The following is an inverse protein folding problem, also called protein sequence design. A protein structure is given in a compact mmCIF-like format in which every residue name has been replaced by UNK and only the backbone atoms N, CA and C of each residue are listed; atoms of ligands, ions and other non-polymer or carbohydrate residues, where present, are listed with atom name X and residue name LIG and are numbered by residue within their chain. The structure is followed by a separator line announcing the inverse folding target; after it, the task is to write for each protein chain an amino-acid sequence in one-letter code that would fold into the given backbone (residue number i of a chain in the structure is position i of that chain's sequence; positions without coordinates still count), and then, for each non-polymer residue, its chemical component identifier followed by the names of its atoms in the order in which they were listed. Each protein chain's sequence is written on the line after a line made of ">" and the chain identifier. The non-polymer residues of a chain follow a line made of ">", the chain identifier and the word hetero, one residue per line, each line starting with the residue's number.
data_IF_656968806431
#
_entry.id   IF_656968806431
#
_cell.length_a   1.000
_cell.length_b   1.000
_cell.length_c   1.000
_cell.angle_alpha   90.00
_cell.angle_beta   90.00
_cell.angle_gamma   90.00
#
_symmetry.space_group_name_H-M   'P 1'
#
loop_
_entity.id
_entity.type
_entity.pdbx_description
1 polymer ?
#
# COMPACT_ATOMS: atom_id res chain seq x y z
N UNK A 1 -9.80 -21.75 -17.83
CA UNK A 1 -10.76 -22.93 -18.18
C UNK A 1 -12.11 -22.70 -16.81
N UNK A 2 -13.28 -22.22 -17.58
CA UNK A 2 -14.23 -22.00 -16.53
C UNK A 2 -15.06 -23.37 -16.36
N UNK A 3 -15.16 -24.13 -17.07
CA UNK A 3 -15.82 -25.07 -16.93
C UNK A 3 -15.35 -26.56 -16.92
N UNK A 4 -14.42 -26.97 -15.95
CA UNK A 4 -13.70 -28.31 -16.48
C UNK A 4 -14.29 -29.58 -16.55
N UNK A 5 -15.99 -29.75 -16.33
CA UNK A 5 -16.87 -31.15 -16.47
C UNK A 5 -18.36 -30.21 -16.85
N UNK A 6 -18.31 -29.85 -18.36
CA UNK A 6 -19.06 -29.39 -18.81
C UNK A 6 -19.13 -28.52 -20.15
N UNK A 7 -19.96 -28.34 -21.02
CA UNK A 7 -19.69 -27.73 -22.48
C UNK A 7 -20.36 -26.32 -22.15
N UNK A 8 -19.22 -25.75 -22.44
CA UNK A 8 -18.81 -24.64 -22.57
C UNK A 8 -20.36 -23.53 -22.88
N UNK A 9 -21.20 -24.24 -23.97
CA UNK A 9 -22.47 -23.51 -23.95
C UNK A 9 -23.16 -23.17 -22.45
N UNK A 10 -23.09 -24.10 -21.65
CA UNK A 10 -23.90 -24.16 -20.25
C UNK A 10 -23.10 -22.68 -19.54
N UNK A 11 -22.29 -22.09 -19.86
CA UNK A 11 -21.46 -21.25 -19.10
C UNK A 11 -22.28 -19.50 -19.19
N UNK A 12 -22.84 -19.12 -18.33
CA UNK A 12 -23.30 -17.85 -18.47
C UNK A 12 -21.84 -16.87 -17.61
N UNK A 13 -21.68 -15.59 -18.75
CA UNK A 13 -20.76 -14.91 -18.33
C UNK A 13 -21.21 -13.92 -17.82
N UNK A 14 -21.10 -13.35 -16.48
CA UNK A 14 -21.76 -12.23 -15.82
C UNK A 14 -20.51 -11.36 -16.08
N UNK A 15 -20.54 -10.23 -16.97
CA UNK A 15 -19.85 -9.05 -16.59
C UNK A 15 -20.44 -7.94 -16.08
N UNK A 16 -19.87 -7.43 -14.61
CA UNK A 16 -20.20 -6.56 -13.88
C UNK A 16 -19.40 -5.24 -14.33
N UNK A 17 -20.52 -4.24 -13.92
CA UNK A 17 -19.66 -2.55 -14.59
C UNK A 17 -18.39 -2.43 -14.14
N UNK A 18 -17.23 -2.56 -15.12
CA UNK A 18 -16.26 -1.87 -14.71
C UNK A 18 -16.46 -0.65 -13.26
N UNK A 19 -15.51 -0.72 -12.63
CA UNK A 19 -15.75 0.30 -10.99
C UNK A 19 -14.78 1.45 -11.81
N UNK A 20 -15.00 2.49 -10.57
CA UNK A 20 -14.40 3.95 -10.52
C UNK A 20 -12.50 3.55 -11.20
N UNK A 21 -11.88 4.00 -12.35
CA UNK A 21 -10.25 3.81 -12.13
C UNK A 21 -9.65 4.17 -11.49
N UNK A 22 -8.64 3.65 -10.92
CA UNK A 22 -7.73 3.51 -9.57
C UNK A 22 -7.35 5.34 -9.70
N UNK A 23 -6.96 5.75 -9.15
CA UNK A 23 -6.12 7.04 -8.81
C UNK A 23 -4.95 6.56 -8.41
N UNK A 24 -4.12 6.64 -9.09
CA UNK A 24 -2.38 6.26 -8.61
C UNK A 24 -1.63 7.31 -9.10
N UNK A 25 -0.73 8.27 -8.11
CA UNK A 25 0.53 9.44 -8.11
C UNK A 25 1.70 8.56 -8.45
N UNK A 26 2.45 9.53 -8.31
CA UNK A 26 3.97 9.03 -7.73
C UNK A 26 4.13 10.49 -7.10
N UNK A 27 4.70 10.26 -5.77
CA UNK A 27 5.03 11.03 -4.83
C UNK A 27 6.30 11.79 -5.48
N UNK A 28 6.44 12.86 -5.12
CA UNK A 28 7.66 13.52 -5.38
C UNK A 28 7.82 14.89 -4.62
N UNK A 29 9.33 14.78 -4.14
CA UNK A 29 9.50 16.42 -3.14
C UNK A 29 9.34 17.43 -3.82
N UNK A 30 8.52 18.43 -3.30
CA UNK A 30 8.53 19.70 -3.71
C UNK A 30 9.66 20.69 -3.70
N UNK A 31 10.56 20.97 -2.73
CA UNK A 31 11.79 21.63 -3.14
C UNK A 31 12.93 20.94 -3.45
N UNK A 32 13.15 19.56 -2.90
CA UNK A 32 14.36 18.66 -3.15
C UNK A 32 14.32 17.72 -4.59
N UNK A 33 15.45 17.43 -4.51
CA UNK A 33 15.59 16.47 -5.56
C UNK A 33 15.68 14.76 -5.32
N UNK A 34 14.85 14.33 -5.59
CA UNK A 34 14.56 13.05 -5.08
C UNK A 34 16.28 12.09 -5.21
N UNK A 35 17.23 11.22 -4.44
CA UNK A 35 18.72 11.09 -4.44
C UNK A 35 19.04 10.08 -5.77
N UNK A 36 20.20 10.01 -6.42
CA UNK A 36 20.29 9.54 -7.34
C UNK A 36 20.34 7.71 -6.98
N UNK A 37 20.67 7.72 -5.55
CA UNK A 37 20.96 6.23 -5.13
C UNK A 37 19.96 6.24 -3.77
N UNK A 38 20.15 4.97 -3.25
CA UNK A 38 19.77 4.76 -1.90
C UNK A 38 18.39 4.11 -2.05
N UNK A 39 17.92 3.05 -0.94
CA UNK A 39 16.67 2.61 -0.74
C UNK A 39 15.60 2.81 0.30
N UNK A 40 15.96 4.12 0.86
CA UNK A 40 15.14 4.54 2.44
C UNK A 40 14.04 5.39 1.78
N UNK A 41 13.66 5.94 1.00
CA UNK A 41 13.12 7.00 0.67
C UNK A 41 12.72 8.00 2.13
N UNK A 42 14.13 8.24 2.46
CA UNK A 42 13.85 9.19 4.08
C UNK A 42 13.43 10.96 3.66
N UNK A 43 13.41 11.08 2.28
CA UNK A 43 13.08 12.72 2.31
C UNK A 43 11.19 12.40 1.66
N UNK A 44 10.76 11.50 2.01
CA UNK A 44 9.48 11.12 1.44
C UNK A 44 8.85 11.67 3.30
N UNK A 45 9.59 10.96 4.28
CA UNK A 45 9.16 10.54 5.51
C UNK A 45 8.02 11.92 5.95
N UNK A 46 8.56 13.14 5.56
CA UNK A 46 7.28 14.39 6.10
C UNK A 46 6.18 13.72 5.64
N UNK A 47 6.02 14.34 4.08
CA UNK A 47 4.67 13.70 2.81
C UNK A 47 3.89 12.46 3.30
N UNK A 48 4.78 11.33 4.11
CA UNK A 48 4.06 10.28 4.08
C UNK A 48 3.27 10.62 5.55
N UNK A 49 3.72 10.83 6.32
CA UNK A 49 3.17 11.41 7.82
C UNK A 49 1.84 12.21 7.31
N UNK A 50 2.12 13.59 6.62
CA UNK A 50 1.12 13.86 6.01
C UNK A 50 0.10 13.72 5.87
N UNK A 51 0.06 12.68 4.67
CA UNK A 51 -0.76 12.06 4.26
C UNK A 51 -1.42 10.72 5.44
N UNK A 52 -0.89 10.35 6.32
CA UNK A 52 -1.52 9.91 7.33
C UNK A 52 -2.01 10.55 8.13
N UNK A 53 -2.17 11.92 8.28
CA UNK A 53 -2.91 12.99 8.84
C UNK A 53 -4.34 12.69 8.00
N UNK A 54 -4.10 12.90 7.16
CA UNK A 54 -5.41 13.43 5.93
C UNK A 54 -6.26 12.10 5.98
N UNK A 55 -5.71 11.22 6.23
CA UNK A 55 -6.51 9.72 5.70
C UNK A 55 -6.98 8.96 7.35
N UNK A 56 -7.60 8.09 6.98
CA UNK A 56 -8.12 7.63 8.27
C UNK A 56 -7.50 6.28 8.64
N UNK A 57 -7.79 5.72 7.30
CA UNK A 57 -6.46 4.45 7.25
C UNK A 57 -5.43 4.07 6.41
N UNK A 58 -4.29 4.80 6.41
CA UNK A 58 -3.20 4.15 5.49
C UNK A 58 -2.55 2.71 5.38
N UNK A 59 -2.36 2.12 4.47
CA UNK A 59 -1.41 1.22 3.97
C UNK A 59 0.05 1.68 3.21
N UNK A 60 0.99 1.21 3.76
CA UNK A 60 2.35 1.84 3.15
C UNK A 60 2.67 0.00 3.07
N UNK A 61 2.72 -0.16 1.82
CA UNK A 61 3.74 -0.97 1.67
C UNK A 61 5.37 -1.25 1.26
N UNK A 62 6.44 -1.94 1.27
CA UNK A 62 7.80 -1.48 1.21
C UNK A 62 8.13 -3.39 0.53
N UNK A 63 8.98 -3.16 -0.17
CA UNK A 63 10.05 -4.42 -0.54
C UNK A 63 10.44 -5.30 -0.02
N UNK A 64 10.70 -4.81 1.48
CA UNK A 64 11.88 -5.66 2.57
C UNK A 64 11.25 -4.75 3.78
N UNK A 65 11.71 -6.19 4.69
CA UNK A 65 11.61 -5.83 6.19
C UNK A 65 12.10 -4.62 7.01
N UNK A 66 13.65 -4.63 6.29
CA UNK A 66 14.46 -4.10 6.49
C UNK A 66 13.91 -2.35 6.38
N UNK A 67 12.89 -2.11 4.94
CA UNK A 67 12.41 -1.20 4.42
C UNK A 67 11.08 -0.62 5.68
N UNK A 68 10.22 -1.52 6.09
CA UNK A 68 9.38 -1.20 6.86
C UNK A 68 9.26 -0.78 8.14
N UNK A 69 10.58 -1.54 8.39
CA UNK A 69 11.22 -0.72 10.08
C UNK A 69 11.61 0.43 10.04
N UNK A 70 12.59 1.10 8.69
CA UNK A 70 13.06 1.45 9.39
C UNK A 70 12.22 3.10 8.75
N UNK A 71 11.20 2.67 7.89
CA UNK A 71 9.83 3.63 7.66
C UNK A 71 9.21 4.14 8.79
N UNK A 72 8.77 2.63 9.85
CA UNK A 72 8.19 2.62 10.50
C UNK A 72 8.99 3.57 12.13
N UNK A 73 10.45 3.44 11.69
CA UNK A 73 11.03 4.18 13.16
C UNK A 73 10.72 5.45 13.22
N UNK A 74 11.28 6.04 11.45
CA UNK A 74 11.07 7.60 10.84
C UNK A 74 9.85 8.21 10.47
N UNK A 75 8.57 7.19 11.01
CA UNK A 75 7.51 7.82 11.22
C UNK A 75 7.11 8.10 12.71
N UNK A 76 7.24 7.15 13.40
CA UNK A 76 7.33 7.26 14.91
C UNK A 76 7.88 8.43 15.42
N UNK A 77 9.67 8.64 14.76
CA UNK A 77 9.89 9.93 14.94
C UNK A 77 9.77 11.37 14.79
N UNK A 78 8.88 11.08 14.06
CA UNK A 78 7.81 12.83 13.70
C UNK A 78 6.44 12.49 14.25
N UNK A 79 5.99 11.77 15.04
CA UNK A 79 4.38 11.23 15.00
C UNK A 79 4.47 12.40 16.09
N UNK A 80 4.02 13.64 16.03
CA UNK A 80 3.85 14.56 16.85
C UNK A 80 2.27 14.34 17.88
N UNK A 81 1.42 13.90 17.00
CA UNK A 81 0.34 13.64 17.45
C UNK A 81 -0.25 12.14 17.45
N UNK A 82 0.80 11.66 17.68
CA UNK A 82 0.82 9.68 18.75
C UNK A 82 -0.21 9.13 17.96
N UNK A 83 -0.13 9.25 16.81
CA UNK A 83 -1.10 8.72 15.50
C UNK A 83 -0.69 6.88 16.22
N UNK A 84 -1.79 5.98 16.01
CA UNK A 84 -1.63 4.73 16.26
C UNK A 84 -0.97 3.71 14.95
N UNK A 85 0.25 4.12 14.78
CA UNK A 85 1.12 3.46 13.85
C UNK A 85 1.43 1.88 13.86
N UNK A 86 0.89 1.01 12.98
CA UNK A 86 1.61 -0.36 13.07
C UNK A 86 2.73 -0.78 12.27
N UNK A 87 3.47 -1.64 12.47
CA UNK A 87 4.39 -2.22 11.58
C UNK A 87 4.14 -3.62 11.57
N UNK A 88 3.94 -4.85 10.24
CA UNK A 88 3.91 -6.08 9.64
C UNK A 88 4.49 -6.81 8.74
N UNK A 89 4.94 -7.25 9.58
CA UNK A 89 5.96 -8.04 8.21
C UNK A 89 6.51 -9.76 8.97
N UNK A 90 7.04 -10.77 7.87
CA UNK A 90 7.08 -12.03 8.24
C UNK A 90 7.93 -12.34 9.52
N UNK A 91 8.74 -11.45 9.87
CA UNK A 91 10.00 -11.62 11.08
C UNK A 91 9.50 -11.32 12.17
N UNK A 92 8.28 -10.84 12.80
CA UNK A 92 7.65 -10.40 13.77
C UNK A 92 7.10 -11.87 14.33
N UNK A 93 6.82 -11.90 15.81
CA UNK A 93 6.42 -12.88 16.05
C UNK A 93 4.59 -12.98 15.79
N UNK A 94 4.39 -14.51 15.70
CA UNK A 94 3.00 -14.32 15.35
C UNK A 94 1.84 -13.84 16.61
N UNK A 95 2.09 -13.70 17.73
CA UNK A 95 1.25 -12.68 18.65
C UNK A 95 1.26 -11.01 18.19
N UNK A 96 2.63 -10.61 17.89
CA UNK A 96 2.51 -9.42 17.29
C UNK A 96 1.58 -8.86 16.29
N UNK A 97 2.27 -9.84 15.05
CA UNK A 97 1.24 -9.88 13.78
C UNK A 97 -0.22 -9.78 13.72
N UNK A 98 -1.05 -10.44 15.37
CA UNK A 98 -2.24 -10.69 15.31
C UNK A 98 -2.67 -9.49 15.88
N UNK A 99 -2.06 -9.26 16.99
CA UNK A 99 -2.53 -7.86 17.66
C UNK A 99 -2.53 -6.76 16.38
N UNK A 100 -1.52 -6.45 15.81
CA UNK A 100 -1.89 -5.53 14.80
C UNK A 100 -2.83 -5.92 13.60
N UNK A 101 -3.10 -7.19 13.03
CA UNK A 101 -4.37 -7.55 12.31
C UNK A 101 -5.75 -7.25 13.27
N UNK A 102 -5.75 -7.13 14.60
CA UNK A 102 -6.88 -6.99 15.06
C UNK A 102 -7.40 -5.79 15.55
N UNK A 103 -5.97 -5.06 15.68
CA UNK A 103 -5.99 -3.42 15.68
C UNK A 103 -6.73 -2.63 14.32
N UNK A 104 -5.98 -3.19 13.36
CA UNK A 104 -6.12 -3.01 11.74
C UNK A 104 -7.68 -3.64 11.82
N UNK A 105 -8.26 -4.57 11.71
CA UNK A 105 -10.08 -4.86 11.94
C UNK A 105 -10.95 -3.80 12.69
N UNK A 106 -10.24 -3.45 14.23
CA UNK A 106 -11.01 -2.90 14.31
C UNK A 106 -10.98 -1.32 14.33
N UNK A 107 -10.06 -0.83 13.12
CA UNK A 107 -10.08 0.20 12.57
C UNK A 107 -9.32 1.57 13.80
N UNK A 108 -8.51 0.83 14.47
CA UNK A 108 -8.09 1.25 15.58
C UNK A 108 -6.42 1.72 15.29
N UNK A 109 -5.99 1.58 14.24
CA UNK A 109 -4.39 1.85 13.62
C UNK A 109 -4.88 3.26 12.09
N UNK A 110 -4.41 3.71 12.64
CA UNK A 110 -4.34 5.08 11.16
C UNK A 110 -3.64 4.90 10.22
N UNK A 111 -2.61 4.03 10.58
CA UNK A 111 -1.25 3.71 9.48
C UNK A 111 -0.86 2.34 9.90
N UNK A 112 -0.38 1.44 8.83
CA UNK A 112 0.38 0.25 9.22
C UNK A 112 1.31 0.02 7.93
N UNK A 113 2.50 -0.25 8.27
CA UNK A 113 3.79 -0.32 6.94
C UNK A 113 3.97 -1.75 7.40
N UNK A 114 4.22 -2.28 5.73
CA UNK A 114 4.35 -3.49 6.19
C UNK A 114 4.72 -4.53 4.63
N UNK A 115 4.71 -5.24 4.78
CA UNK A 115 5.65 -6.43 3.76
C UNK A 115 4.86 -7.07 2.92
N UNK A 116 4.86 -7.79 2.07
CA UNK A 116 3.74 -8.52 1.10
C UNK A 116 2.89 -9.77 2.18
N UNK A 117 3.69 -9.45 2.94
CA UNK A 117 2.30 -10.86 4.25
C UNK A 117 1.17 -10.09 4.22
N UNK A 118 0.61 -8.85 3.83
CA UNK A 118 -0.79 -8.05 4.25
C UNK A 118 -1.25 -8.33 2.55
N UNK A 119 -0.60 -8.93 1.33
CA UNK A 119 -1.08 -8.85 -0.05
C UNK A 119 -2.67 -9.67 -0.05
N UNK A 120 -2.56 -10.93 0.72
CA UNK A 120 -3.69 -11.59 0.76
C UNK A 120 -3.91 -11.76 2.35
N UNK A 121 -5.93 -11.91 1.74
CA UNK A 121 -6.56 -13.31 2.52
C UNK A 121 -7.26 -12.49 4.13
N UNK A 122 -6.71 -10.80 4.39
CA UNK A 122 -7.79 -10.54 5.49
C UNK A 122 -8.54 -9.14 5.13
N UNK A 123 -9.98 -9.28 5.25
CA UNK A 123 -10.26 -8.08 5.14
C UNK A 123 -10.22 -6.93 6.24
N UNK A 124 -9.16 -5.95 5.69
CA UNK A 124 -8.65 -5.07 6.50
C UNK A 124 -9.63 -3.84 6.94
N UNK A 125 -11.07 -4.06 6.82
CA UNK A 125 -11.70 -3.00 6.67
C UNK A 125 -11.72 -1.49 5.57
N UNK A 126 -12.23 -0.26 5.98
CA UNK A 126 -11.98 0.50 5.50
C UNK A 126 -10.49 1.04 5.59
N UNK A 127 -9.93 0.88 3.77
CA UNK A 127 -8.62 1.57 3.31
C UNK A 127 -8.69 2.49 3.04
N UNK A 128 -8.27 3.99 3.10
CA UNK A 128 -8.85 5.21 2.29
C UNK A 128 -7.57 5.13 1.06
N UNK A 129 -6.31 5.03 1.94
CA UNK A 129 -5.11 5.15 0.72
C UNK A 129 -4.00 3.97 0.95
N UNK A 130 -3.30 3.37 -0.53
CA UNK A 130 -2.46 2.72 -0.71
C UNK A 130 -1.19 3.26 -0.82
N UNK A 131 -0.34 3.18 -0.34
CA UNK A 131 1.00 3.98 -0.30
C UNK A 131 2.07 2.49 -0.94
N UNK A 132 2.37 2.46 -1.76
CA UNK A 132 3.84 1.53 -2.13
C UNK A 132 5.08 2.48 -2.23
N UNK A 133 6.03 2.45 -1.20
CA UNK A 133 7.66 3.08 -0.73
C UNK A 133 8.41 1.83 -1.15
N UNK A 134 9.15 2.58 -2.40
CA UNK A 134 10.27 1.59 -3.29
C UNK A 134 9.76 1.66 -4.40
N UNK A 135 10.25 0.96 -5.33
CA UNK A 135 9.50 0.60 -6.92
C UNK A 135 8.70 -0.83 -6.96
N UNK A 136 7.75 -0.87 -7.45
CA UNK A 136 7.05 -2.03 -7.43
C UNK A 136 7.36 -2.93 -7.90
N UNK A 137 8.12 -4.03 -7.43
CA UNK A 137 8.40 -5.15 -8.20
C UNK A 137 7.75 -6.35 -9.17
N UNK A 138 6.43 -6.15 -8.99
CA UNK A 138 5.44 -6.58 -10.12
C UNK A 138 4.27 -5.72 -9.98
N UNK A 139 3.44 -5.98 -11.22
CA UNK A 139 2.56 -4.86 -11.48
C UNK A 139 1.35 -5.58 -10.88
N UNK A 140 0.95 -6.38 -11.16
CA UNK A 140 -0.04 -7.50 -10.83
C UNK A 140 0.00 -7.29 -9.48
N UNK A 141 0.98 -7.53 -8.38
CA UNK A 141 0.78 -7.21 -7.36
C UNK A 141 0.46 -5.77 -6.60
N UNK A 142 1.01 -4.84 -7.57
CA UNK A 142 0.39 -3.15 -7.42
C UNK A 142 -1.02 -3.20 -7.26
N UNK A 143 -1.46 -3.41 -8.45
CA UNK A 143 -2.81 -3.28 -8.96
C UNK A 143 -3.34 -4.77 -7.65
N UNK A 144 -3.53 -5.66 -7.13
CA UNK A 144 -4.17 -6.09 -5.90
C UNK A 144 -3.91 -5.42 -4.47
N UNK A 145 -2.82 -4.80 -4.46
CA UNK A 145 -2.53 -3.70 -3.75
C UNK A 145 -3.42 -2.30 -3.43
N UNK A 146 -3.27 -2.00 -4.85
CA UNK A 146 -4.10 -0.45 -4.86
C UNK A 146 -5.75 -0.95 -4.50
N UNK A 147 -6.16 -2.11 -5.00
CA UNK A 147 -7.67 -2.49 -4.95
C UNK A 147 -8.03 -2.77 -3.90
N UNK A 148 -6.65 -2.59 -2.43
CA UNK A 148 -7.44 -2.75 -1.00
C UNK A 148 -7.96 -1.19 -0.56
N UNK A 149 -7.71 -0.12 -1.36
CA UNK A 149 -7.93 1.07 -0.77
C UNK A 149 -9.62 1.27 -1.58
N UNK A 150 -10.12 1.34 -0.81
CA UNK A 150 -11.60 2.56 -1.17
C UNK A 150 -13.02 1.07 -1.67
N UNK A 151 -12.97 -0.04 -0.86
CA UNK A 151 -14.11 -0.75 -1.33
C UNK A 151 -15.28 -0.42 -1.43
N UNK A 152 -15.73 0.81 -1.52
CA UNK A 152 -16.94 1.10 -2.05
C UNK A 152 -17.28 1.27 -3.23
N UNK A 153 -18.24 0.85 -3.93
CA UNK A 153 -18.45 0.38 -5.10
C UNK A 153 -18.54 1.76 -6.49
N UNK A 154 -18.64 2.92 -5.52
CA UNK A 154 -18.28 4.32 -6.51
C UNK A 154 -17.31 4.71 -5.82
N UNK A 155 -16.16 5.02 -5.34
CA UNK A 155 -15.10 5.28 -4.98
C UNK A 155 -14.09 5.05 -5.55
N UNK A 156 -13.12 5.80 -6.37
CA UNK A 156 -11.49 5.24 -6.81
C UNK A 156 -10.80 5.11 -5.74
N UNK A 157 -9.89 4.06 -5.94
CA UNK A 157 -8.74 3.56 -5.10
C UNK A 157 -8.07 4.83 -5.19
N UNK A 158 -7.21 4.48 -4.51
CA UNK A 158 -6.04 6.08 -4.42
C UNK A 158 -4.84 5.32 -3.86
N UNK A 159 -3.82 5.68 -4.45
CA UNK A 159 -1.89 5.00 -4.10
C UNK A 159 -1.52 5.98 -4.66
N UNK A 160 -0.44 5.81 -3.72
CA UNK A 160 0.53 6.50 -4.38
C UNK A 160 2.18 5.82 -4.17
N UNK A 161 2.95 6.38 -5.26
CA UNK A 161 4.23 5.05 -5.26
C UNK A 161 4.93 6.19 -4.88
N UNK A 162 5.86 5.99 -3.76
CA UNK A 162 7.19 6.79 -3.62
C UNK A 162 8.76 6.24 -3.79
N UNK A 163 8.87 6.66 -4.86
CA UNK A 163 10.30 6.10 -5.31
C UNK A 163 11.53 6.29 -4.26
N UNK A 164 12.29 5.77 -3.97
CA UNK A 164 13.58 6.00 -3.20
C UNK A 164 14.90 6.59 -3.48
N UNK A 165 14.41 6.44 -5.48
CA UNK A 165 15.84 7.10 -5.83
C UNK A 165 15.09 7.66 -7.40
N UNK A 166 16.18 8.19 -8.03
CA UNK A 166 15.94 8.57 -9.32
C UNK A 166 15.43 7.26 -10.24
N UNK A 167 16.59 5.95 -10.57
CA UNK A 167 15.65 5.01 -10.76
C UNK A 167 15.13 4.61 -10.92
N UNK A 168 14.37 4.30 -9.68
CA UNK A 168 13.17 3.88 -9.22
C UNK A 168 11.76 4.95 -9.87
N UNK A 169 11.80 6.04 -10.37
CA UNK A 169 10.79 7.13 -10.63
C UNK A 169 10.77 6.57 -12.28
N UNK A 170 11.44 5.98 -12.92
CA UNK A 170 11.72 5.43 -14.04
C UNK A 170 10.20 4.21 -14.13
N UNK A 171 10.92 3.24 -12.89
CA UNK A 171 10.39 1.93 -12.74
C UNK A 171 9.16 2.13 -12.19
N UNK A 172 8.66 3.70 -11.54
CA UNK A 172 7.39 3.81 -11.02
C UNK A 172 6.42 4.11 -12.30
N UNK A 173 6.83 5.04 -13.52
CA UNK A 173 6.28 5.43 -14.49
C UNK A 173 6.20 4.39 -15.33
N UNK A 174 7.27 3.42 -15.25
CA UNK A 174 6.84 2.39 -16.67
C UNK A 174 5.53 1.00 -15.23
N UNK A 175 5.25 1.10 -14.26
CA UNK A 175 4.40 0.41 -14.00
C UNK A 175 3.04 1.36 -13.82
N UNK A 176 2.65 2.63 -14.35
CA UNK A 176 1.73 2.89 -14.44
C UNK A 176 1.34 3.12 -16.29
N UNK A 177 2.23 2.49 -17.08
CA UNK A 177 1.84 2.52 -18.72
C UNK A 177 1.17 1.27 -19.47
#
# INVERSE_FOLDING_TARGET
>A
MLAPFGDIDTVSLIEGEPGAPAEVEILLPEEERVPWGGHAATWAIPQLYEEIKRNRTTLIFTNTRFLAEYVFQNLWNVNEETLPIGVHHGSLSKEARRKVEGAMARGELRAVICTSTLDLGIDWGDVDLVIQVGAPKNVKRLVQRIGRANHRYNAPSKALLVPANRFEIVECVAALA
#
